data_IF_372466088322
#
_entry.id   IF_372466088322
#
_cell.length_a   1.000
_cell.length_b   1.000
_cell.length_c   1.000
_cell.angle_alpha   90.00
_cell.angle_beta   90.00
_cell.angle_gamma   90.00
#
_symmetry.space_group_name_H-M   'P 1'
#
loop_
_entity.id
_entity.type
_entity.pdbx_description
1 polymer ?
#
# COMPACT_ATOMS: atom_id res chain seq x y z
N UNK A 1 13.02 17.78 -12.49
CA UNK A 1 11.93 19.20 -13.26
C UNK A 1 10.79 19.76 -12.33
N UNK A 2 10.73 20.65 -11.72
CA UNK A 2 9.30 20.66 -10.47
C UNK A 2 8.25 21.21 -12.20
N UNK A 3 7.28 20.62 -11.87
CA UNK A 3 5.78 21.11 -12.42
C UNK A 3 5.37 21.90 -11.70
N UNK A 4 5.41 23.36 -11.88
CA UNK A 4 4.81 24.32 -11.48
C UNK A 4 2.99 24.17 -12.26
N UNK A 5 2.33 23.28 -10.69
CA UNK A 5 0.86 23.34 -10.99
C UNK A 5 -0.14 24.69 -11.03
N UNK A 6 -0.92 25.02 -11.44
CA UNK A 6 -1.98 25.93 -11.13
C UNK A 6 -2.94 25.76 -10.63
N UNK A 7 -3.66 26.50 -9.31
CA UNK A 7 -5.04 26.22 -8.62
C UNK A 7 -6.04 25.28 -9.27
N UNK A 8 -6.43 25.31 -10.51
CA UNK A 8 -6.84 24.82 -11.34
C UNK A 8 -6.45 23.46 -11.58
N UNK A 9 -5.38 23.19 -11.91
CA UNK A 9 -4.60 21.98 -12.31
C UNK A 9 -4.15 20.72 -10.52
N UNK A 10 -4.26 21.91 -9.74
CA UNK A 10 -4.21 21.13 -7.98
C UNK A 10 -5.76 20.35 -7.92
N UNK A 11 -6.24 19.73 -8.49
CA UNK A 11 -7.30 18.69 -8.58
C UNK A 11 -7.58 17.79 -7.66
N UNK A 12 -8.38 17.33 -7.24
CA UNK A 12 -8.71 16.25 -6.03
C UNK A 12 -8.91 14.72 -7.05
N UNK A 13 -8.04 14.08 -6.73
CA UNK A 13 -8.24 12.67 -7.41
C UNK A 13 -8.97 11.86 -6.69
N UNK A 14 -9.77 11.33 -7.23
CA UNK A 14 -10.85 10.00 -7.23
C UNK A 14 -10.20 8.93 -7.12
N UNK A 15 -9.55 8.70 -8.47
CA UNK A 15 -8.83 7.37 -8.63
C UNK A 15 -7.79 7.23 -9.41
N UNK A 16 -7.39 6.80 -10.15
CA UNK A 16 -5.90 5.97 -11.03
C UNK A 16 -5.98 6.99 -12.17
N UNK A 17 -7.02 7.04 -13.01
CA UNK A 17 -8.05 7.35 -14.58
C UNK A 17 -7.45 9.60 -14.36
N UNK A 18 -7.83 9.95 -12.98
CA UNK A 18 -7.48 11.41 -12.84
C UNK A 18 -5.89 11.83 -13.21
N UNK A 19 -5.21 10.83 -12.69
CA UNK A 19 -3.47 11.08 -12.54
C UNK A 19 -3.09 10.40 -13.77
N UNK A 20 -3.58 8.92 -14.44
CA UNK A 20 -3.06 8.97 -15.89
C UNK A 20 -3.06 9.88 -16.74
N UNK A 21 -4.49 10.70 -16.85
CA UNK A 21 -4.72 11.58 -17.82
C UNK A 21 -3.73 13.25 -17.69
N UNK A 22 -3.76 13.23 -16.41
CA UNK A 22 -2.16 14.29 -16.02
C UNK A 22 -0.61 13.91 -17.00
N UNK A 23 -0.62 12.53 -16.63
CA UNK A 23 0.99 11.72 -16.25
C UNK A 23 1.20 11.88 -18.26
N UNK A 24 0.02 11.23 -18.69
CA UNK A 24 -0.40 10.88 -20.33
C UNK A 24 0.13 12.52 -21.19
N UNK A 25 -0.21 13.43 -20.48
CA UNK A 25 -0.21 14.52 -21.08
C UNK A 25 1.51 15.38 -20.86
N UNK A 26 2.03 14.77 -19.60
CA UNK A 26 3.25 15.25 -19.68
C UNK A 26 4.11 14.80 -20.48
N UNK A 27 4.24 12.78 -20.64
CA UNK A 27 4.96 12.14 -21.80
C UNK A 27 4.94 12.49 -23.04
N UNK A 28 3.70 13.12 -23.11
CA UNK A 28 3.35 13.36 -24.85
C UNK A 28 3.99 14.67 -24.83
N UNK A 29 4.37 15.40 -24.10
CA UNK A 29 4.96 16.75 -24.19
C UNK A 29 6.46 17.04 -24.25
N UNK A 30 7.16 15.57 -23.64
CA UNK A 30 8.77 15.36 -23.90
C UNK A 30 9.23 15.57 -25.27
N UNK A 31 10.59 16.06 -24.87
CA UNK A 31 11.21 15.87 -26.09
C UNK A 31 11.62 14.69 -26.93
N UNK A 32 11.29 13.52 -28.08
CA UNK A 32 11.64 12.53 -28.41
C UNK A 32 12.71 11.29 -27.77
N UNK A 33 13.65 12.59 -27.45
CA UNK A 33 14.76 11.75 -26.67
C UNK A 33 14.36 11.64 -25.48
N UNK A 34 13.85 12.11 -24.43
CA UNK A 34 13.23 11.73 -23.18
C UNK A 34 12.15 10.77 -23.42
N UNK A 35 11.22 10.44 -24.44
CA UNK A 35 10.62 10.08 -24.39
C UNK A 35 10.84 8.35 -24.60
N UNK A 36 11.97 7.85 -24.93
CA UNK A 36 12.51 6.72 -25.01
C UNK A 36 13.17 6.36 -23.80
N UNK A 37 13.14 7.29 -22.67
CA UNK A 37 13.58 6.60 -21.26
C UNK A 37 12.55 6.32 -20.39
N UNK A 38 12.98 5.91 -19.48
CA UNK A 38 12.47 5.58 -17.96
C UNK A 38 12.24 6.86 -17.21
N UNK A 39 11.47 7.35 -16.73
CA UNK A 39 11.18 8.31 -15.88
C UNK A 39 10.10 7.50 -14.73
N UNK A 40 10.78 7.93 -13.72
CA UNK A 40 10.22 7.52 -12.49
C UNK A 40 9.30 8.85 -11.72
N UNK A 41 8.46 9.00 -11.05
CA UNK A 41 7.47 10.24 -10.88
C UNK A 41 7.14 10.01 -9.55
N UNK A 42 7.02 10.88 -8.49
CA UNK A 42 6.03 11.11 -7.30
C UNK A 42 4.72 12.13 -7.73
N UNK A 43 3.82 11.94 -6.90
CA UNK A 43 2.90 12.87 -6.84
C UNK A 43 2.50 12.88 -5.39
N UNK A 44 2.41 13.70 -4.85
CA UNK A 44 2.28 13.87 -3.37
C UNK A 44 0.67 14.88 -3.57
N UNK A 45 0.47 14.07 -2.67
CA UNK A 45 -1.22 14.48 -1.97
C UNK A 45 -1.43 14.75 -0.52
N UNK A 46 -2.47 15.67 -0.92
CA UNK A 46 -3.29 15.90 0.87
C UNK A 46 -3.73 15.10 1.36
N UNK A 47 -4.53 15.16 2.44
CA UNK A 47 -5.28 14.42 3.14
C UNK A 47 -6.01 13.87 2.18
N UNK A 48 -6.94 15.01 1.88
CA UNK A 48 -8.21 15.07 1.13
C UNK A 48 -7.97 14.52 -0.54
N UNK A 49 -7.44 14.16 -1.10
CA UNK A 49 -6.47 13.56 -2.31
C UNK A 49 -6.42 15.20 -3.09
N UNK A 50 -5.98 16.11 -2.78
CA UNK A 50 -5.72 17.30 -3.15
C UNK A 50 -4.09 17.15 -4.07
N UNK A 51 -4.04 17.14 -5.28
CA UNK A 51 -2.16 17.43 -5.36
C UNK A 51 -1.88 18.16 -4.69
N UNK A 52 -0.73 18.13 -4.24
CA UNK A 52 0.69 19.52 -3.68
C UNK A 52 1.32 19.12 -4.78
N UNK A 53 2.05 18.29 -5.44
CA UNK A 53 3.06 18.60 -6.48
C UNK A 53 3.37 17.45 -7.29
N UNK A 54 3.93 17.52 -8.79
CA UNK A 54 4.30 16.00 -9.24
C UNK A 54 5.83 16.49 -9.99
N UNK A 55 6.57 15.35 -9.97
CA UNK A 55 7.71 15.46 -9.64
C UNK A 55 8.98 14.58 -10.13
N UNK A 56 9.68 14.57 -10.90
CA UNK A 56 10.50 13.63 -11.62
C UNK A 56 12.00 13.18 -10.73
N UNK A 57 11.54 12.14 -9.55
CA UNK A 57 12.68 11.66 -8.71
C UNK A 57 14.02 11.03 -9.73
N UNK A 58 13.51 10.39 -10.69
CA UNK A 58 14.76 9.80 -11.52
C UNK A 58 14.62 10.51 -12.99
N UNK A 59 15.37 9.94 -13.75
CA UNK A 59 15.47 9.89 -15.45
C UNK A 59 16.56 8.83 -15.63
N UNK A 60 15.59 7.91 -15.85
CA UNK A 60 16.56 6.65 -16.23
C UNK A 60 17.19 6.38 -17.56
N UNK A 61 17.66 5.00 -18.15
CA UNK A 61 17.83 4.50 -19.03
C UNK A 61 16.98 4.48 -19.97
N UNK A 62 17.49 3.71 -21.00
CA UNK A 62 15.88 3.10 -22.13
C UNK A 62 15.29 1.92 -20.80
N UNK A 63 16.08 0.99 -20.32
CA UNK A 63 15.69 -0.19 -19.29
C UNK A 63 15.49 -0.19 -18.03
N UNK A 64 16.23 1.06 -17.51
CA UNK A 64 15.86 0.75 -16.08
C UNK A 64 16.08 2.46 -15.53
N UNK A 65 15.77 2.54 -14.44
CA UNK A 65 15.64 3.51 -13.74
C UNK A 65 16.20 2.97 -12.02
N UNK A 66 17.22 3.92 -11.66
CA UNK A 66 17.22 4.31 -9.85
C UNK A 66 16.41 5.08 -9.27
N UNK A 67 15.71 4.38 -8.20
CA UNK A 67 14.94 5.18 -7.61
C UNK A 67 15.47 4.55 -5.83
N UNK A 68 15.84 5.85 -4.88
CA UNK A 68 16.04 5.29 -3.55
C UNK A 68 15.28 5.78 -2.90
N UNK A 69 14.56 5.54 -1.57
CA UNK A 69 13.86 5.74 -1.29
C UNK A 69 13.97 7.23 0.19
N UNK A 70 15.22 7.32 0.09
CA UNK A 70 16.14 9.19 0.23
C UNK A 70 15.07 10.11 -0.72
N UNK A 71 15.34 9.83 -1.40
CA UNK A 71 15.28 10.98 -2.59
C UNK A 71 13.52 11.13 -2.39
N UNK A 72 12.44 10.20 -3.01
CA UNK A 72 10.99 9.78 -3.04
C UNK A 72 10.43 10.75 -1.35
N UNK A 73 10.78 10.26 -0.33
CA UNK A 73 10.26 10.99 0.87
C UNK A 73 10.88 12.01 1.56
N UNK A 74 12.41 12.03 0.85
CA UNK A 74 12.56 13.73 1.34
C UNK A 74 11.84 14.71 0.86
N UNK A 75 11.56 14.95 -0.32
CA UNK A 75 10.51 15.62 -0.76
C UNK A 75 9.00 15.99 -0.65
N UNK A 76 8.83 14.48 -0.43
CA UNK A 76 7.14 13.83 -0.19
C UNK A 76 7.26 14.68 1.75
N UNK A 77 8.38 14.70 2.49
CA UNK A 77 8.78 15.10 3.88
C UNK A 77 7.74 16.74 3.76
N UNK A 78 9.36 17.01 2.96
CA UNK A 78 9.62 18.61 2.77
C UNK A 78 8.62 19.31 2.57
N UNK A 79 7.22 18.87 1.48
CA UNK A 79 6.47 19.26 1.15
C UNK A 79 4.88 19.03 1.48
N UNK A 80 5.16 18.43 2.94
CA UNK A 80 4.08 18.29 3.68
C UNK A 80 3.38 16.50 3.12
N UNK A 81 3.83 16.23 2.21
CA UNK A 81 2.52 15.42 1.78
C UNK A 81 2.19 14.33 2.27
N UNK A 82 0.90 14.01 2.33
CA UNK A 82 0.74 12.86 3.60
C UNK A 82 0.28 11.49 2.91
N UNK A 83 0.50 11.35 1.44
CA UNK A 83 0.22 10.48 0.80
C UNK A 83 0.77 10.86 -0.76
N UNK A 84 1.23 9.79 -1.11
CA UNK A 84 1.61 9.47 -2.34
C UNK A 84 1.52 8.73 -3.48
N UNK A 85 1.81 8.85 -4.49
CA UNK A 85 1.37 7.76 -5.31
C UNK A 85 2.80 7.86 -6.74
N UNK A 86 2.79 6.83 -7.32
CA UNK A 86 4.31 6.74 -8.01
C UNK A 86 3.88 6.38 -9.52
N UNK A 87 4.64 7.07 -10.70
CA UNK A 87 4.15 6.83 -11.51
C UNK A 87 5.51 6.46 -12.42
N UNK A 88 5.94 5.45 -12.70
CA UNK A 88 6.77 5.26 -13.78
C UNK A 88 6.35 4.73 -15.54
N UNK A 89 6.86 5.36 -16.13
CA UNK A 89 6.48 5.30 -17.93
C UNK A 89 7.61 3.79 -18.11
N UNK A 90 7.05 3.22 -19.12
CA UNK A 90 7.63 1.79 -19.79
C UNK A 90 7.55 2.33 -21.31
N UNK A 91 8.80 2.98 -22.15
CA UNK A 91 8.83 3.54 -23.56
C UNK A 91 8.26 2.34 -24.50
N UNK A 92 8.49 1.09 -23.72
CA UNK A 92 8.40 -0.18 -24.71
C UNK A 92 6.42 -0.26 -24.82
N UNK A 93 5.93 -0.13 -24.42
CA UNK A 93 4.18 -0.01 -24.10
C UNK A 93 3.87 -0.80 -23.24
N UNK A 94 4.79 -1.96 -22.87
CA UNK A 94 4.25 -3.06 -22.36
C UNK A 94 4.02 -2.37 -20.61
N UNK A 95 3.12 -2.84 -20.37
CA UNK A 95 2.28 -2.41 -18.69
C UNK A 95 2.45 -3.50 -17.48
N UNK A 96 2.95 -4.97 -17.90
CA UNK A 96 3.35 -5.76 -17.01
C UNK A 96 4.49 -5.21 -15.77
N UNK A 97 4.15 -5.24 -14.75
CA UNK A 97 5.28 -4.88 -13.92
C UNK A 97 6.53 -5.78 -13.47
N UNK A 98 7.40 -5.46 -13.47
CA UNK A 98 9.17 -5.95 -13.42
C UNK A 98 9.10 -6.53 -12.33
N UNK A 99 9.93 -7.33 -12.00
CA UNK A 99 10.39 -7.89 -10.45
C UNK A 99 11.34 -6.45 -9.87
N UNK A 100 11.90 -5.67 -10.51
CA UNK A 100 12.26 -4.03 -10.04
C UNK A 100 11.61 -3.49 -9.24
N UNK A 101 10.59 -3.36 -10.34
CA UNK A 101 9.00 -2.26 -10.26
C UNK A 101 7.99 -2.85 -8.97
N UNK A 102 8.11 -3.89 -9.00
CA UNK A 102 7.44 -4.69 -7.13
C UNK A 102 8.64 -4.68 -6.28
N UNK A 103 9.99 -4.62 -6.84
CA UNK A 103 10.63 -4.75 -5.07
C UNK A 103 10.76 -3.36 -4.95
N UNK A 104 10.64 -2.44 -5.91
CA UNK A 104 10.86 -0.81 -5.54
C UNK A 104 9.86 -0.54 -4.66
N UNK A 105 8.53 -0.70 -4.99
CA UNK A 105 7.24 -0.18 -4.34
C UNK A 105 6.85 -0.95 -3.17
N UNK A 106 7.26 -2.45 -3.11
CA UNK A 106 7.66 -3.18 -1.49
C UNK A 106 8.40 -1.89 -0.63
N UNK A 107 9.80 -1.49 -1.13
CA UNK A 107 10.48 -1.07 0.15
C UNK A 107 10.19 0.60 0.16
N UNK A 108 9.49 1.45 -1.07
CA UNK A 108 8.95 2.31 -0.81
C UNK A 108 7.32 2.22 0.09
N UNK A 109 6.95 1.34 -0.19
CA UNK A 109 5.39 1.50 0.98
C UNK A 109 5.98 1.00 2.46
N UNK A 110 6.88 -0.12 2.69
CA UNK A 110 7.62 0.21 4.17
C UNK A 110 8.33 1.24 4.70
N UNK A 111 8.34 1.97 4.00
CA UNK A 111 9.34 3.23 4.64
C UNK A 111 8.08 4.55 4.23
N UNK A 112 7.09 4.38 3.54
CA UNK A 112 6.03 5.29 3.86
C UNK A 112 5.33 5.06 5.21
N UNK A 113 5.43 3.67 5.45
CA UNK A 113 4.57 3.55 6.66
C UNK A 113 5.13 4.35 7.80
N UNK A 114 6.74 3.73 7.93
CA UNK A 114 7.75 4.22 9.12
C UNK A 114 7.83 6.21 8.72
N UNK A 115 7.92 6.68 8.24
CA UNK A 115 7.54 7.92 7.97
C UNK A 115 5.94 8.53 8.22
N UNK A 116 4.85 8.16 7.87
CA UNK A 116 3.93 8.24 7.80
C UNK A 116 3.06 9.06 6.30
N UNK A 117 3.79 8.82 5.51
CA UNK A 117 3.19 9.23 4.02
C UNK A 117 3.21 7.82 3.45
N UNK A 118 1.41 7.61 2.76
CA UNK A 118 1.10 6.30 2.44
C UNK A 118 1.68 6.20 0.92
N UNK A 119 2.14 5.34 0.18
CA UNK A 119 2.27 5.24 -0.93
C UNK A 119 1.04 4.18 -1.10
N UNK A 120 0.06 5.00 -1.81
CA UNK A 120 -1.30 4.58 -2.10
C UNK A 120 -1.55 4.03 -3.72
N UNK A 121 -0.76 4.21 -4.73
CA UNK A 121 -0.97 3.90 -5.82
C UNK A 121 0.42 3.62 -6.49
N UNK A 122 1.02 2.88 -7.17
CA UNK A 122 2.05 2.55 -7.91
C UNK A 122 1.28 2.43 -9.80
N UNK A 123 1.47 3.30 -10.32
CA UNK A 123 1.10 3.17 -12.13
C UNK A 123 2.35 3.46 -13.05
N UNK A 124 2.31 2.20 -13.69
CA UNK A 124 2.91 1.86 -15.01
C UNK A 124 2.36 2.21 -16.07
N UNK A 125 2.41 3.29 -17.16
CA UNK A 125 2.23 3.94 -17.71
C UNK A 125 2.64 4.00 -18.99
N UNK A 126 1.84 4.42 -19.93
CA UNK A 126 2.13 4.21 -21.51
C UNK A 126 1.95 5.63 -22.19
N UNK A 127 2.06 5.76 -23.59
CA UNK A 127 1.59 7.14 -24.40
C UNK A 127 -0.29 6.42 -24.44
N UNK A 128 -0.83 4.97 -24.27
CA UNK A 128 -1.91 5.01 -24.25
C UNK A 128 -2.80 4.11 -23.51
N UNK A 129 -2.00 3.77 -22.60
CA UNK A 129 -2.93 2.92 -21.40
C UNK A 129 -2.30 3.11 -20.03
N UNK A 130 -2.31 2.46 -18.74
CA UNK A 130 -1.91 1.83 -17.47
C UNK A 130 -2.10 0.85 -17.00
N UNK A 131 -0.89 0.71 -15.79
CA UNK A 131 -1.95 -0.40 -14.85
C UNK A 131 -1.73 0.53 -13.67
N UNK A 132 -2.67 -0.33 -12.87
CA UNK A 132 -2.16 0.55 -11.67
C UNK A 132 -2.29 -1.23 -10.50
N UNK A 133 -1.44 -1.17 -9.71
CA UNK A 133 -1.16 -1.35 -8.54
C UNK A 133 -1.94 -1.78 -7.29
N UNK A 134 -3.13 -0.56 -7.14
CA UNK A 134 -4.25 -0.84 -6.41
C UNK A 134 -4.95 -1.45 -6.63
N UNK A 135 -5.55 -1.18 -8.35
CA UNK A 135 -6.54 -1.70 -8.54
C UNK A 135 -6.41 -3.19 -9.55
N UNK A 136 -5.24 -3.69 -9.36
CA UNK A 136 -4.75 -5.11 -9.40
C UNK A 136 -4.83 -5.84 -8.14
N UNK A 137 -4.86 -5.26 -7.02
CA UNK A 137 -4.63 -6.13 -5.81
C UNK A 137 -2.87 -6.01 -4.95
N UNK A 138 -2.18 -5.64 -6.24
CA UNK A 138 -1.01 -6.33 -6.40
C UNK A 138 -0.19 -5.35 -4.97
N UNK A 139 -0.61 -3.91 -4.92
CA UNK A 139 -0.59 -2.68 -3.58
C UNK A 139 -0.29 -3.45 -2.08
N UNK A 140 -1.85 -4.32 -2.05
CA UNK A 140 -2.06 -4.93 -1.03
C UNK A 140 -1.43 -6.26 -0.75
N UNK A 141 -1.29 -6.98 -1.67
CA UNK A 141 0.39 -8.39 -1.64
C UNK A 141 1.25 -7.63 -1.01
N UNK A 142 1.79 -6.47 -1.73
CA UNK A 142 3.35 -5.82 -1.03
C UNK A 142 3.24 -5.19 0.01
N UNK A 143 1.75 -4.91 0.50
CA UNK A 143 1.60 -3.44 2.01
C UNK A 143 2.22 -5.27 2.95
N UNK A 144 1.58 -6.54 2.88
CA UNK A 144 1.68 -7.74 3.77
C UNK A 144 3.54 -8.00 3.59
N UNK A 145 4.30 -7.58 2.59
CA UNK A 145 5.79 -8.13 2.24
C UNK A 145 6.56 -7.57 3.52
N UNK A 146 7.15 -8.62 4.04
CA UNK A 146 7.93 -8.95 5.21
C UNK A 146 9.75 -8.65 4.58
N UNK A 147 9.89 -8.10 3.33
CA UNK A 147 11.48 -8.38 3.41
C UNK A 147 11.98 -7.23 3.75
N UNK A 148 11.18 -5.98 3.84
CA UNK A 148 11.76 -4.48 4.24
C UNK A 148 11.33 -4.36 5.58
N UNK A 149 10.98 -5.32 6.12
CA UNK A 149 10.26 -4.72 7.83
C UNK A 149 11.48 -5.38 8.27
N UNK A 150 11.75 -4.32 9.62
CA UNK A 150 13.25 -4.41 10.97
C UNK A 150 12.31 -5.75 11.26
N UNK A 151 13.95 -6.65 11.59
CA UNK A 151 13.63 -7.89 12.31
C UNK A 151 12.96 -7.78 13.55
N UNK A 152 13.35 -6.31 14.98
CA UNK A 152 12.48 -6.22 16.22
C UNK A 152 11.04 -6.26 15.79
N UNK A 153 10.88 -5.37 14.37
CA UNK A 153 9.40 -5.13 14.21
C UNK A 153 8.28 -6.52 14.32
N UNK A 154 9.27 -7.27 13.75
CA UNK A 154 8.54 -8.93 13.15
C UNK A 154 8.27 -9.18 14.41
N UNK A 155 9.72 -9.37 15.32
CA UNK A 155 9.39 -10.35 16.57
C UNK A 155 8.36 -9.75 17.43
N UNK A 156 8.33 -8.30 17.09
CA UNK A 156 7.09 -7.59 18.31
C UNK A 156 5.30 -8.11 17.65
N UNK A 157 5.30 -8.18 16.54
CA UNK A 157 4.20 -8.49 15.47
C UNK A 157 3.84 -10.06 15.91
N UNK A 158 4.77 -11.12 15.86
CA UNK A 158 4.83 -12.31 16.19
C UNK A 158 4.54 -12.56 17.77
N UNK A 159 5.33 -12.00 18.44
CA UNK A 159 4.78 -11.72 19.81
C UNK A 159 3.27 -11.42 20.18
N UNK A 160 2.57 -10.46 19.42
CA UNK A 160 1.54 -9.68 19.99
C UNK A 160 0.36 -10.71 19.68
N UNK A 161 0.73 -11.34 18.23
CA UNK A 161 -0.59 -12.29 17.36
C UNK A 161 0.04 -13.69 18.03
N UNK A 162 1.10 -14.15 19.16
CA UNK A 162 1.17 -15.03 19.74
C UNK A 162 0.23 -15.12 21.16
N UNK A 163 -0.11 -13.68 22.00
CA UNK A 163 -0.40 -13.49 22.44
C UNK A 163 -2.29 -13.57 22.43
N UNK A 164 -2.31 -12.68 21.61
CA UNK A 164 -3.31 -12.84 20.98
C UNK A 164 -4.38 -14.37 21.14
N UNK A 165 -3.45 -15.05 20.32
CA UNK A 165 -3.83 -16.26 19.95
C UNK A 165 -4.16 -16.97 21.55
N UNK A 166 -2.99 -17.05 22.50
CA UNK A 166 -3.50 -17.51 23.26
C UNK A 166 -4.45 -16.83 24.49
N UNK A 167 -4.68 -16.23 24.39
CA UNK A 167 -5.74 -14.94 25.17
C UNK A 167 -7.02 -15.69 24.36
N UNK A 168 -7.14 -15.55 23.05
CA UNK A 168 -8.27 -16.70 22.14
C UNK A 168 -8.38 -17.96 22.80
N UNK A 169 -7.34 -19.00 22.41
CA UNK A 169 -7.63 -20.34 23.42
C UNK A 169 -7.73 -20.29 25.14
N UNK A 170 -7.60 -19.44 25.83
CA UNK A 170 -8.50 -19.35 26.93
C UNK A 170 -9.81 -19.12 27.25
N UNK A 171 -9.94 -18.39 26.12
CA UNK A 171 -11.47 -17.83 26.26
C UNK A 171 -12.51 -19.11 25.81
N UNK A 172 -11.94 -19.99 24.73
CA UNK A 172 -12.08 -20.76 24.02
C UNK A 172 -12.38 -22.38 25.10
N UNK A 173 -11.01 -22.36 25.91
CA UNK A 173 -11.55 -23.29 27.09
C UNK A 173 -12.34 -23.42 28.19
N UNK A 174 -12.37 -21.65 28.19
CA UNK A 174 -13.60 -21.39 29.75
C UNK A 174 -14.75 -21.51 29.01
N UNK A 175 -15.08 -21.62 27.25
CA UNK A 175 -16.48 -21.99 26.93
C UNK A 175 -16.90 -23.09 27.05
N UNK A 176 -15.42 -23.67 26.43
CA UNK A 176 -15.86 -25.36 26.39
C UNK A 176 -16.39 -25.97 27.82
N UNK A 177 -15.69 -25.27 28.57
CA UNK A 177 -15.80 -25.93 30.69
C UNK A 177 -17.38 -25.59 30.73
N UNK A 178 -17.83 -24.11 30.28
CA UNK A 178 -18.90 -24.11 30.72
C UNK A 178 -20.31 -24.44 29.81
N UNK A 179 -19.47 -24.80 28.73
CA UNK A 179 -20.88 -26.28 27.64
C UNK A 179 -20.75 -27.21 28.70
N UNK A 180 -19.77 -28.05 28.79
CA UNK A 180 -19.50 -29.15 29.65
C UNK A 180 -20.55 -29.29 30.39
N UNK A 181 -20.62 -27.88 31.51
CA UNK A 181 -21.27 -27.92 32.79
C UNK A 181 -23.20 -27.51 32.33
N UNK A 182 -23.01 -27.62 31.03
CA UNK A 182 -24.68 -27.71 30.35
C UNK A 182 -25.48 -25.78 30.28
N UNK A 183 -23.98 -24.90 30.89
CA UNK A 183 -24.81 -23.16 30.76
C UNK A 183 -25.08 -23.21 29.18
N UNK A 184 -26.30 -22.02 29.15
CA UNK A 184 -26.34 -21.87 27.61
C UNK A 184 -26.08 -21.32 27.11
N UNK A 185 -25.62 -21.35 25.71
CA UNK A 185 -24.73 -20.17 24.87
C UNK A 185 -24.73 -19.37 24.72
N UNK A 186 -25.68 -18.45 25.06
CA UNK A 186 -25.79 -16.65 24.98
C UNK A 186 -25.01 -16.81 26.17
N UNK A 187 -25.57 -17.08 27.69
CA UNK A 187 -24.51 -16.91 28.68
C UNK A 187 -23.00 -16.85 28.56
N UNK A 188 -22.69 -18.67 27.91
CA UNK A 188 -21.01 -18.45 27.66
C UNK A 188 -20.95 -17.05 26.60
N UNK A 189 -21.19 -16.95 25.50
CA UNK A 189 -21.05 -15.91 24.98
C UNK A 189 -20.81 -14.75 25.58
N UNK A 190 -22.06 -14.28 25.69
CA UNK A 190 -21.41 -12.53 26.88
C UNK A 190 -20.43 -13.07 27.95
N UNK A 191 -20.48 -14.04 28.48
CA UNK A 191 -18.94 -14.32 29.57
C UNK A 191 -17.57 -14.28 29.36
N UNK A 192 -17.44 -14.66 27.87
CA UNK A 192 -16.07 -15.22 27.24
C UNK A 192 -15.86 -14.47 26.42
N UNK A 193 -17.28 -13.18 25.95
CA UNK A 193 -17.00 -12.33 24.30
C UNK A 193 -16.46 -13.26 23.40
N UNK A 194 -17.12 -14.72 23.05
CA UNK A 194 -17.22 -15.21 21.71
C UNK A 194 -18.58 -14.73 21.44
N UNK A 195 -18.41 -15.12 19.33
CA UNK A 195 -19.75 -15.15 19.13
C UNK A 195 -20.80 -16.21 19.86
N UNK A 196 -22.50 -16.00 19.72
CA UNK A 196 -22.94 -17.50 19.87
C UNK A 196 -22.49 -18.38 18.88
N UNK A 197 -22.45 -18.19 17.43
CA UNK A 197 -21.93 -19.43 16.34
C UNK A 197 -20.69 -20.09 16.90
N UNK A 198 -19.53 -19.47 17.43
CA UNK A 198 -18.62 -19.72 17.82
C UNK A 198 -18.45 -20.41 19.23
N UNK A 199 -19.08 -20.16 19.90
CA UNK A 199 -19.73 -21.63 20.53
C UNK A 199 -20.09 -22.54 20.52
N UNK A 200 -21.57 -22.39 19.64
CA UNK A 200 -22.10 -23.49 19.42
C UNK A 200 -21.58 -24.58 18.38
N UNK A 201 -20.55 -24.55 17.45
CA UNK A 201 -19.54 -24.91 16.91
C UNK A 201 -18.72 -25.82 17.85
N UNK A 202 -18.20 -25.15 19.13
CA UNK A 202 -17.27 -25.78 20.54
C UNK A 202 -17.75 -27.33 20.24
N UNK A 203 -16.94 -28.35 20.14
CA UNK A 203 -17.12 -29.73 20.44
C UNK A 203 -16.42 -29.31 21.85
N UNK A 204 -17.28 -30.34 22.85
CA UNK A 204 -17.43 -31.34 24.13
C UNK A 204 -17.79 -32.32 24.64
N UNK A 205 -16.53 -33.04 24.72
CA UNK A 205 -17.19 -34.53 25.53
C UNK A 205 -18.06 -34.34 26.31
N UNK A 206 -19.04 -35.32 26.49
CA UNK A 206 -20.20 -35.23 27.34
C UNK A 206 -19.56 -36.20 28.35
N UNK A 207 -19.36 -35.64 30.05
CA UNK A 207 -18.98 -36.59 30.76
C UNK A 207 -20.29 -38.02 30.58
#
# INVERSE_FOLDING_TARGET
MDIKLTEQEKIKILNSDDIYGIMQKILLRESKIDQNREHFWVVGLENNNRILFIELISLGTINATLVEPMEVFSLALQKRAVKIMLCHNHPSGELTPSDNDKNLTDRLIQVGIIVNTRVIDHLIISDKSYLSFANTGLLQELEKSTKYVPKYVLEQRLKKEAAEIAKRNEKIEIAKNLKRKGIDTGTIADSTGLTIEEVEKLRVKKK
#
